data_IF_493625102090
#
_entry.id   IF_493625102090
#
_cell.length_a   1.000
_cell.length_b   1.000
_cell.length_c   1.000
_cell.angle_alpha   90.00
_cell.angle_beta   90.00
_cell.angle_gamma   90.00
#
_symmetry.space_group_name_H-M   'P 1'
#
loop_
_entity.id
_entity.type
_entity.pdbx_description
1 polymer ?
#
# COMPACT_ATOMS: atom_id res chain seq x y z
N UNK A 1 22.06 29.93 -1.27
CA UNK A 1 20.49 29.47 -0.99
C UNK A 1 20.33 28.07 -1.20
N UNK A 2 19.85 27.67 0.29
CA UNK A 2 19.76 26.24 0.29
C UNK A 2 18.66 25.72 0.13
N UNK A 3 18.42 24.98 -1.23
CA UNK A 3 16.89 24.86 -2.13
C UNK A 3 16.45 23.56 -0.54
N UNK A 4 15.75 24.14 0.29
CA UNK A 4 15.10 22.89 0.92
C UNK A 4 13.51 22.73 0.32
N UNK A 5 13.79 21.38 -0.19
CA UNK A 5 12.57 20.70 -1.01
C UNK A 5 12.00 19.95 -0.37
N UNK A 6 10.89 20.06 -0.34
CA UNK A 6 10.04 19.77 1.41
C UNK A 6 9.13 18.35 0.16
N UNK A 7 9.33 17.11 0.44
CA UNK A 7 9.33 16.15 0.03
C UNK A 7 7.64 16.24 0.52
N UNK A 8 6.19 16.28 -0.51
CA UNK A 8 5.43 16.10 0.32
C UNK A 8 4.64 14.77 0.12
N UNK A 9 4.25 14.50 1.21
CA UNK A 9 3.92 12.59 1.42
C UNK A 9 2.52 12.48 0.74
N UNK A 10 2.65 11.17 -0.01
CA UNK A 10 1.47 11.09 -1.17
C UNK A 10 -0.24 10.78 -0.01
N UNK A 11 -1.05 11.72 -0.08
CA UNK A 11 -1.96 11.93 0.54
C UNK A 11 -3.11 11.01 0.09
N UNK A 12 -3.79 10.22 0.74
CA UNK A 12 -4.95 9.54 0.18
C UNK A 12 -6.23 10.71 0.49
N UNK A 13 -6.60 11.13 -0.43
CA UNK A 13 -8.21 12.34 -0.67
C UNK A 13 -9.15 11.28 -0.43
N UNK A 14 -9.20 9.99 -1.10
CA UNK A 14 -10.88 9.05 -1.26
C UNK A 14 -10.79 7.71 -1.63
N UNK A 15 -11.20 6.55 -0.86
CA UNK A 15 -11.46 5.24 -1.06
C UNK A 15 -12.41 4.89 -1.55
N UNK A 16 -12.66 4.17 -2.55
CA UNK A 16 -14.23 3.27 -3.00
C UNK A 16 -13.45 1.81 -2.12
N UNK A 17 -14.55 1.32 -1.77
CA UNK A 17 -14.55 -0.43 -1.73
C UNK A 17 -12.63 -0.54 -0.85
N UNK A 18 -12.65 -1.78 -1.04
CA UNK A 18 -11.58 -2.08 -0.63
C UNK A 18 -9.44 -2.02 -0.87
N UNK A 19 -9.01 -1.07 -0.44
CA UNK A 19 -7.32 -0.82 -1.01
C UNK A 19 -6.50 -1.02 0.10
N UNK A 20 -5.31 -1.66 -0.58
CA UNK A 20 -4.13 -2.31 0.77
C UNK A 20 -3.26 -1.67 0.24
N UNK A 21 -2.22 -1.38 1.54
CA UNK A 21 -1.22 -0.66 1.64
C UNK A 21 -0.08 -1.65 2.17
N UNK A 22 1.05 -2.20 1.09
CA UNK A 22 1.81 -2.96 1.77
C UNK A 22 3.66 -2.65 1.98
N UNK A 23 4.11 -2.58 3.17
CA UNK A 23 5.42 -1.68 3.27
C UNK A 23 6.71 -2.81 3.05
N UNK A 24 7.64 -2.34 2.39
CA UNK A 24 9.41 -3.06 2.31
C UNK A 24 8.81 -4.23 3.20
N UNK A 25 8.63 -4.61 4.30
CA UNK A 25 8.88 -5.52 5.29
C UNK A 25 7.42 -6.69 5.10
N UNK A 26 6.00 -6.36 4.46
CA UNK A 26 5.40 -7.45 3.97
C UNK A 26 3.86 -7.25 5.05
N UNK A 27 4.21 -5.66 5.98
CA UNK A 27 3.02 -5.39 6.58
C UNK A 27 2.37 -4.46 6.19
N UNK A 28 1.08 -5.23 5.80
CA UNK A 28 -0.09 -5.01 5.27
C UNK A 28 -1.27 -4.49 5.82
N UNK A 29 -1.80 -3.26 5.25
CA UNK A 29 -2.69 -2.44 6.19
C UNK A 29 -4.27 -2.27 4.88
N UNK A 30 -5.65 -1.93 5.50
CA UNK A 30 -6.59 -1.17 4.56
C UNK A 30 -5.91 -0.19 4.58
N UNK A 31 -6.11 0.99 3.53
CA UNK A 31 -6.08 2.45 3.30
C UNK A 31 -7.45 3.24 3.64
N UNK A 32 -7.59 4.05 4.12
CA UNK A 32 -8.10 4.88 4.38
C UNK A 32 -8.13 6.36 3.91
N UNK A 33 -9.36 7.22 3.78
CA UNK A 33 -9.18 8.81 3.60
C UNK A 33 -8.49 8.72 4.73
N UNK A 34 -7.48 9.91 4.17
CA UNK A 34 -6.42 11.17 5.38
C UNK A 34 -5.08 10.23 5.54
N UNK A 35 -5.32 9.09 4.88
CA UNK A 35 -4.07 8.01 5.06
C UNK A 35 -2.75 8.90 4.49
N UNK A 36 -1.42 9.02 4.78
CA UNK A 36 -0.26 9.15 4.27
C UNK A 36 0.32 7.68 3.39
N UNK A 37 0.70 7.91 2.27
CA UNK A 37 1.54 6.55 2.34
C UNK A 37 3.11 7.18 2.02
N UNK A 38 3.59 6.10 2.22
CA UNK A 38 5.26 6.18 2.31
C UNK A 38 6.02 5.56 0.96
N UNK A 39 6.64 6.20 0.08
CA UNK A 39 7.32 5.53 -1.06
C UNK A 39 8.06 4.33 -0.96
N UNK A 40 8.12 3.29 -0.07
CA UNK A 40 8.64 2.47 0.10
C UNK A 40 7.25 1.63 0.28
N UNK A 41 5.91 1.95 0.41
CA UNK A 41 4.52 0.79 0.41
C UNK A 41 4.22 0.82 -1.02
N UNK A 42 3.48 -0.24 -1.58
CA UNK A 42 2.97 -0.82 -2.63
C UNK A 42 1.65 -0.58 -2.20
N UNK A 43 0.48 -0.03 -3.57
CA UNK A 43 -0.30 -0.39 -3.34
C UNK A 43 -1.28 -1.10 -3.99
N UNK A 44 -2.39 -1.78 -3.43
CA UNK A 44 -3.04 -2.82 -4.54
C UNK A 44 -4.68 -2.47 -3.98
N UNK A 45 -5.08 -2.21 -5.48
CA UNK A 45 -6.59 -1.70 -5.48
C UNK A 45 -7.57 -2.88 -5.99
N UNK A 46 -8.37 -3.33 -4.72
CA UNK A 46 -8.61 -4.66 -5.17
C UNK A 46 -9.87 -4.50 -6.52
N UNK A 47 -11.13 -5.63 -6.55
CA UNK A 47 -12.16 -5.56 -7.57
C UNK A 47 -13.07 -4.40 -7.10
N UNK A 48 -13.77 -3.90 -7.87
CA UNK A 48 -15.01 -2.54 -7.26
C UNK A 48 -14.58 -1.72 -6.08
N UNK A 49 -13.05 -1.33 -6.58
CA UNK A 49 -12.47 -0.78 -6.03
C UNK A 49 -11.65 0.63 -6.34
N UNK A 50 -11.58 1.57 -5.83
CA UNK A 50 -10.67 3.17 -6.40
C UNK A 50 -10.00 3.27 -5.31
N UNK A 51 -9.23 4.28 -5.44
CA UNK A 51 -8.11 5.47 -4.79
C UNK A 51 -8.01 6.93 -5.41
N UNK A 52 -8.06 7.58 -4.74
CA UNK A 52 -7.47 8.73 -5.05
C UNK A 52 -6.41 9.17 -4.74
N UNK A 53 -5.54 9.44 -4.97
CA UNK A 53 -3.79 9.93 -4.28
C UNK A 53 -3.37 11.08 -4.76
N UNK A 54 -3.29 12.41 -3.53
CA UNK A 54 -2.84 13.07 -4.36
C UNK A 54 -0.96 13.50 -3.87
N UNK A 55 -0.37 13.59 -4.84
CA UNK A 55 1.15 13.49 -4.55
C UNK A 55 1.50 14.46 -5.67
N UNK A 56 2.66 15.59 -4.95
CA UNK A 56 2.82 17.07 -5.61
C UNK A 56 1.89 17.64 -6.03
N UNK A 57 0.78 17.89 -5.43
CA UNK A 57 -0.15 18.64 -5.97
C UNK A 57 -1.28 17.82 -6.93
N UNK A 58 -0.54 17.07 -7.24
CA UNK A 58 -1.55 16.29 -8.33
C UNK A 58 -2.46 15.32 -8.29
N UNK A 59 -3.71 15.20 -8.28
CA UNK A 59 -4.47 13.92 -7.59
C UNK A 59 -4.53 12.66 -9.06
N UNK A 60 -4.34 11.40 -8.59
CA UNK A 60 -4.02 10.38 -9.55
C UNK A 60 -5.27 9.65 -8.94
N UNK A 61 -5.79 9.35 -9.79
CA UNK A 61 -7.09 7.88 -9.37
C UNK A 61 -5.93 6.61 -9.84
N UNK A 62 -6.60 5.51 -9.29
CA UNK A 62 -5.91 4.34 -8.93
C UNK A 62 -6.68 3.62 -9.04
N UNK A 63 -7.64 3.05 -10.34
CA UNK A 63 -8.81 2.09 -10.71
C UNK A 63 -8.61 0.53 -9.75
N UNK A 64 -9.46 -0.10 -9.93
CA UNK A 64 -9.74 -1.30 -9.66
C UNK A 64 -8.83 -2.60 -10.33
N UNK A 65 -8.62 -3.63 -9.79
CA UNK A 65 -7.62 -4.65 -10.09
C UNK A 65 -6.05 -4.21 -10.42
N UNK A 66 -5.67 -3.09 -9.66
CA UNK A 66 -4.34 -2.79 -10.12
C UNK A 66 -2.97 -2.77 -9.00
N UNK A 67 -1.80 -2.70 -9.29
CA UNK A 67 -0.86 -2.79 -8.15
C UNK A 67 -0.20 -0.54 -8.68
N UNK A 68 -0.28 -0.51 -7.66
CA UNK A 68 0.44 1.05 -8.00
C UNK A 68 2.02 0.93 -6.94
N UNK A 69 3.04 1.26 -7.39
CA UNK A 69 4.24 1.46 -6.81
C UNK A 69 4.99 2.95 -6.96
N UNK A 70 5.47 3.60 -5.78
CA UNK A 70 6.26 4.73 -5.86
C UNK A 70 7.47 4.45 -6.59
N UNK A 71 7.92 5.42 -7.93
CA UNK A 71 8.93 5.48 -8.67
C UNK A 71 9.77 6.78 -8.35
N UNK A 72 10.63 6.60 -8.18
CA UNK A 72 11.91 7.87 -8.03
C UNK A 72 12.08 7.94 -9.76
N UNK A 73 10.98 9.29 -10.35
CA UNK A 73 11.12 9.91 -12.06
C UNK A 73 12.86 9.65 -12.61
N UNK A 74 13.78 9.85 -11.56
CA UNK A 74 15.15 9.89 -12.38
C UNK A 74 16.15 9.36 -11.43
N UNK A 75 17.27 8.71 -11.67
CA UNK A 75 18.35 8.23 -10.72
C UNK A 75 18.97 9.74 -10.22
N UNK A 76 18.66 11.35 -11.39
CA UNK A 76 19.53 11.87 -11.11
C UNK A 76 18.60 12.94 -10.45
N UNK A 77 17.01 12.71 -9.98
CA UNK A 77 16.29 13.54 -9.12
C UNK A 77 15.97 12.80 -8.20
N UNK A 78 16.58 12.88 -7.29
CA UNK A 78 15.89 12.52 -5.60
C UNK A 78 14.40 13.37 -5.04
N UNK A 79 14.01 14.22 -6.12
CA UNK A 79 13.27 14.86 -5.70
C UNK A 79 11.86 14.62 -6.06
N UNK A 80 11.66 13.97 -7.11
CA UNK A 80 10.48 13.54 -7.85
C UNK A 80 9.92 12.01 -7.87
N UNK A 81 9.07 12.11 -6.84
CA UNK A 81 8.09 10.92 -6.53
C UNK A 81 7.20 10.83 -7.79
N UNK A 82 7.28 9.77 -8.09
CA UNK A 82 5.73 9.35 -9.21
C UNK A 82 5.00 7.95 -8.77
N UNK A 83 3.95 8.38 -9.33
CA UNK A 83 3.06 6.91 -8.98
C UNK A 83 3.04 5.80 -10.43
N UNK A 84 3.81 4.70 -10.21
CA UNK A 84 3.19 3.68 -11.55
C UNK A 84 2.62 3.12 -11.46
N UNK A 85 1.20 2.80 -12.14
CA UNK A 85 0.13 1.87 -12.58
C UNK A 85 0.36 0.46 -13.08
N UNK A 86 -0.04 -0.37 -12.35
CA UNK A 86 0.47 -1.82 -13.21
C UNK A 86 -1.33 -2.46 -13.34
N UNK A 87 -2.24 -2.23 -14.54
CA UNK A 87 -3.09 -2.96 -14.54
C UNK A 87 -3.16 -4.54 -14.04
N UNK A 88 -4.32 -5.07 -13.64
CA UNK A 88 -4.01 -6.98 -13.92
C UNK A 88 -5.11 -7.24 -14.28
N UNK A 89 -5.31 -8.31 -15.85
CA UNK A 89 -6.58 -8.52 -16.10
C UNK A 89 -7.36 -9.34 -15.67
N UNK A 90 -7.13 -9.80 -14.73
CA UNK A 90 -8.00 -10.26 -13.45
C UNK A 90 -8.28 -9.55 -12.48
N UNK A 91 -9.50 -10.23 -11.65
CA UNK A 91 -9.59 -10.20 -10.60
C UNK A 91 -8.73 -10.11 -9.14
N UNK A 92 -8.34 -9.10 -8.43
CA UNK A 92 -7.90 -8.88 -7.21
C UNK A 92 -8.71 -8.95 -6.49
N UNK A 93 -8.83 -10.14 -5.33
CA UNK A 93 -9.94 -10.72 -4.07
C UNK A 93 -8.77 -10.60 -2.93
N UNK A 94 -9.34 -9.74 -1.98
CA UNK A 94 -8.97 -9.85 -0.61
C UNK A 94 -9.80 -10.07 0.36
N UNK A 95 -9.42 -10.89 1.63
CA UNK A 95 -9.79 -10.83 2.54
C UNK A 95 -9.01 -10.28 3.60
N UNK A 96 -9.44 -9.10 3.51
CA UNK A 96 -8.98 -8.26 4.81
C UNK A 96 -9.16 -8.46 6.45
N UNK A 97 -9.88 -9.76 6.65
CA UNK A 97 -10.19 -9.87 7.76
C UNK A 97 -9.23 -10.39 8.80
N UNK A 98 -8.57 -11.01 7.72
CA UNK A 98 -7.02 -11.80 8.22
C UNK A 98 -6.14 -10.88 8.48
N UNK A 99 -6.65 -9.37 8.34
CA UNK A 99 -5.11 -8.36 9.08
C UNK A 99 -4.49 -8.24 9.96
N UNK A 100 -5.63 -8.28 10.82
CA UNK A 100 -5.81 -8.24 12.37
C UNK A 100 -5.63 -9.77 12.78
N UNK A 101 -5.38 -10.61 12.52
CA UNK A 101 -5.61 -11.95 13.03
C UNK A 101 -4.31 -12.74 13.23
N UNK A 102 -2.86 -11.63 12.92
CA UNK A 102 -1.52 -12.74 13.13
C UNK A 102 -0.68 -11.89 13.86
N UNK A 103 -1.38 -12.19 15.28
CA UNK A 103 -0.59 -12.32 16.57
C UNK A 103 0.12 -13.50 16.48
N UNK A 104 1.09 -13.86 16.50
CA UNK A 104 1.88 -15.47 16.46
C UNK A 104 2.00 -15.48 17.91
N UNK A 105 1.48 -15.13 19.02
CA UNK A 105 1.50 -15.26 20.74
C UNK A 105 2.17 -16.86 21.08
N UNK A 106 2.22 -16.75 22.43
CA UNK A 106 3.27 -18.02 23.02
C UNK A 106 2.08 -19.38 22.39
N UNK A 107 0.99 -18.73 22.43
CA UNK A 107 -0.29 -20.18 22.48
C UNK A 107 0.05 -20.61 21.30
N UNK A 108 0.03 -19.79 20.01
CA UNK A 108 0.29 -20.22 19.26
C UNK A 108 1.22 -20.97 18.27
N UNK A 109 2.47 -20.39 18.94
CA UNK A 109 3.67 -21.23 18.71
C UNK A 109 3.50 -22.32 19.36
N UNK A 110 2.64 -22.59 20.61
CA UNK A 110 2.86 -23.55 21.52
C UNK A 110 2.46 -25.09 20.73
N UNK A 111 0.69 -24.26 20.26
CA UNK A 111 -0.01 -25.15 19.26
C UNK A 111 0.93 -25.72 18.26
N UNK A 112 1.48 -24.89 17.48
CA UNK A 112 2.02 -25.34 16.14
C UNK A 112 3.31 -26.55 16.89
N UNK A 113 3.66 -26.76 17.86
CA UNK A 113 4.82 -27.33 18.07
C UNK A 113 4.20 -28.72 18.85
N UNK A 114 3.30 -28.60 19.09
CA UNK A 114 2.77 -29.56 19.89
C UNK A 114 2.13 -30.50 18.40
N UNK A 115 1.57 -29.90 17.57
CA UNK A 115 0.84 -30.41 16.55
C UNK A 115 2.78 -31.38 15.28
N UNK A 116 3.77 -31.03 15.63
CA UNK A 116 5.15 -31.18 15.14
C UNK A 116 5.57 -32.26 15.95
N UNK A 117 5.00 -32.31 17.41
CA UNK A 117 5.89 -33.50 18.50
C UNK A 117 5.04 -34.89 18.49
N UNK A 118 3.51 -34.96 18.17
CA UNK A 118 3.02 -35.57 17.75
C UNK A 118 3.46 -36.38 16.73
#
# INVERSE_FOLDING_TARGET
MDLHVVVQPALVQEVVGDVIAADAKGNARKVSAGDQLNKDEILITVNHSSVTILLNGQATVVDQNCITCFSNASPDSESSVDLVQFPIEGEINADLSLLDEVSFDADNIAAIQQAILD
#
